data_IF_124414674533
#
_entry.id   IF_124414674533
#
_cell.length_a   1.000
_cell.length_b   1.000
_cell.length_c   1.000
_cell.angle_alpha   90.00
_cell.angle_beta   90.00
_cell.angle_gamma   90.00
#
_symmetry.space_group_name_H-M   'P 1'
#
loop_
_entity.id
_entity.type
_entity.pdbx_description
1 polymer ?
#
# COMPACT_ATOMS: atom_id res chain seq x y z
N UNK A 1 -16.71 -10.00 -24.43
CA UNK A 1 -16.57 -9.59 -22.90
C UNK A 1 -16.56 -8.11 -22.13
N UNK A 2 -17.21 -7.84 -21.09
CA UNK A 2 -17.16 -6.46 -20.69
C UNK A 2 -15.34 -6.18 -20.48
N UNK A 3 -15.23 -4.70 -20.70
CA UNK A 3 -13.91 -4.32 -20.17
C UNK A 3 -13.53 -4.54 -18.44
N UNK A 4 -14.65 -3.59 -18.42
CA UNK A 4 -14.71 -3.30 -16.75
C UNK A 4 -15.41 -4.86 -16.12
N UNK A 5 -14.73 -5.12 -15.59
CA UNK A 5 -15.25 -6.01 -14.16
C UNK A 5 -15.42 -5.70 -12.89
N UNK A 6 -16.86 -6.37 -12.61
CA UNK A 6 -16.69 -5.93 -10.85
C UNK A 6 -16.02 -6.52 -10.15
N UNK A 7 -15.41 -5.80 -9.15
CA UNK A 7 -14.72 -6.63 -8.10
C UNK A 7 -14.92 -7.79 -6.94
N UNK A 8 -14.12 -8.62 -6.81
CA UNK A 8 -14.33 -9.52 -6.39
C UNK A 8 -14.76 -9.38 -4.74
N UNK A 9 -15.84 -10.19 -4.08
CA UNK A 9 -16.44 -9.83 -3.14
C UNK A 9 -15.83 -10.20 -1.95
N UNK A 10 -14.75 -9.52 -1.58
CA UNK A 10 -13.97 -9.36 -0.14
C UNK A 10 -14.38 -9.16 1.00
N UNK A 11 -14.17 -9.04 2.24
CA UNK A 11 -14.13 -8.18 3.08
C UNK A 11 -13.05 -8.23 4.32
N UNK A 12 -12.55 -7.41 4.80
CA UNK A 12 -11.66 -7.47 5.89
C UNK A 12 -12.17 -6.68 6.72
N UNK A 13 -11.54 -7.13 7.84
CA UNK A 13 -12.28 -7.13 9.85
C UNK A 13 -11.51 -6.23 10.43
N UNK A 14 -11.73 -5.57 11.23
CA UNK A 14 -10.66 -5.21 12.62
C UNK A 14 -11.67 -4.01 13.67
N UNK A 15 -11.58 -4.97 14.31
CA UNK A 15 -12.69 -4.68 15.95
C UNK A 15 -13.61 -5.28 15.22
N UNK A 16 -14.70 -4.00 15.87
CA UNK A 16 -15.86 -3.73 15.16
C UNK A 16 -16.16 -3.04 13.59
N UNK A 17 -15.43 -3.04 12.81
CA UNK A 17 -15.40 -2.37 11.29
C UNK A 17 -15.15 -3.39 10.81
N UNK A 18 -16.02 -3.16 9.14
CA UNK A 18 -15.72 -4.29 7.87
C UNK A 18 -15.54 -3.02 6.71
N UNK A 19 -14.65 -3.58 6.34
CA UNK A 19 -14.53 -2.70 5.09
C UNK A 19 -14.70 -3.63 3.65
N UNK A 20 -15.90 -2.91 2.88
CA UNK A 20 -16.03 -4.05 1.78
C UNK A 20 -15.28 -3.50 0.59
N UNK A 21 -14.42 -5.00 0.02
CA UNK A 21 -13.63 -4.60 -0.99
C UNK A 21 -14.04 -4.60 -2.13
N UNK A 22 -15.94 -5.11 -2.20
CA UNK A 22 -15.96 -5.26 -3.60
C UNK A 22 -16.14 -3.89 -4.13
N UNK A 23 -16.12 -2.85 -3.49
CA UNK A 23 -15.74 -1.69 -3.98
C UNK A 23 -14.37 -0.76 -4.01
N UNK A 24 -14.18 -0.49 -5.00
CA UNK A 24 -12.66 0.39 -4.80
C UNK A 24 -12.18 1.53 -3.65
N UNK A 25 -11.28 1.64 -2.97
CA UNK A 25 -10.78 1.69 -2.15
C UNK A 25 -9.43 2.81 -2.65
N UNK A 26 -9.17 4.10 -2.07
CA UNK A 26 -8.02 4.92 -1.94
C UNK A 26 -7.30 4.92 -0.82
N UNK A 27 -6.12 4.46 -0.94
CA UNK A 27 -5.24 4.42 0.20
C UNK A 27 -4.42 5.45 0.30
N UNK A 28 -4.59 6.53 0.82
CA UNK A 28 -3.40 7.98 1.15
C UNK A 28 -2.21 7.84 1.60
N UNK A 29 -1.22 7.91 0.96
CA UNK A 29 0.71 7.62 1.92
C UNK A 29 0.39 8.91 2.51
N UNK A 30 0.60 8.62 4.09
CA UNK A 30 1.35 10.15 4.88
C UNK A 30 2.14 9.45 5.77
N UNK A 31 3.47 10.10 5.30
CA UNK A 31 4.58 9.85 5.42
C UNK A 31 5.11 10.96 6.50
N UNK A 32 5.65 10.56 7.97
CA UNK A 32 5.76 11.10 9.00
C UNK A 32 7.15 11.07 9.11
N UNK A 33 8.15 11.19 8.16
CA UNK A 33 9.80 11.24 8.33
C UNK A 33 10.43 12.35 8.46
N UNK A 34 11.56 13.36 9.16
CA UNK A 34 11.74 14.03 9.33
C UNK A 34 12.22 15.18 8.33
N UNK A 35 12.26 14.52 7.23
CA UNK A 35 12.11 15.39 6.17
C UNK A 35 11.32 16.15 5.25
N UNK A 36 10.09 15.22 5.62
CA UNK A 36 8.03 15.38 6.02
C UNK A 36 7.41 16.69 6.34
N UNK A 37 8.74 17.21 7.27
CA UNK A 37 8.49 18.47 8.72
C UNK A 37 8.77 19.04 8.59
N UNK A 38 10.35 19.55 7.51
CA UNK A 38 11.35 20.37 8.08
C UNK A 38 11.39 21.51 8.51
N UNK A 39 10.32 22.31 8.32
CA UNK A 39 9.73 23.84 9.03
C UNK A 39 9.56 23.63 10.71
N UNK A 40 9.25 23.29 11.29
CA UNK A 40 9.00 23.21 12.40
C UNK A 40 8.49 21.75 13.27
N UNK A 41 9.52 21.65 14.74
CA UNK A 41 9.49 20.73 15.32
C UNK A 41 8.09 19.66 15.42
N UNK A 42 8.47 18.87 16.76
CA UNK A 42 7.56 17.74 16.88
C UNK A 42 6.53 18.23 16.53
N UNK A 43 5.51 18.96 17.40
CA UNK A 43 4.58 19.35 17.29
C UNK A 43 3.57 20.01 15.89
N UNK A 44 4.43 20.34 15.29
CA UNK A 44 4.19 21.09 14.24
C UNK A 44 3.82 20.22 13.03
N UNK A 45 4.62 19.05 13.35
CA UNK A 45 4.63 17.73 12.10
C UNK A 45 2.98 17.37 12.56
N UNK A 46 2.63 16.31 14.03
CA UNK A 46 1.52 16.20 13.76
C UNK A 46 0.22 17.31 13.31
N UNK A 47 0.05 18.06 13.71
CA UNK A 47 -0.86 19.30 13.38
C UNK A 47 -0.92 18.96 11.78
N UNK A 48 0.47 19.29 10.96
CA UNK A 48 0.67 19.28 9.47
C UNK A 48 0.09 17.97 8.86
N UNK A 49 0.74 17.02 9.77
CA UNK A 49 0.03 15.46 9.33
C UNK A 49 -1.31 14.74 9.82
N UNK A 50 -1.99 16.21 10.50
CA UNK A 50 -3.83 15.94 10.96
C UNK A 50 -4.44 16.23 9.53
N UNK A 51 -3.78 17.98 9.17
CA UNK A 51 -4.48 18.36 8.04
C UNK A 51 -4.09 18.02 6.63
N UNK A 52 -3.48 17.00 6.53
CA UNK A 52 -3.24 16.58 5.44
C UNK A 52 -3.96 15.32 5.35
N UNK A 53 -3.85 14.70 6.30
CA UNK A 53 -5.07 13.62 6.42
C UNK A 53 -6.37 13.87 6.33
N UNK A 54 -6.82 15.03 6.61
CA UNK A 54 -8.10 15.84 6.26
C UNK A 54 -8.10 15.85 4.80
N UNK A 55 -7.24 16.67 4.20
CA UNK A 55 -7.21 16.63 3.04
C UNK A 55 -7.43 15.95 1.76
N UNK A 56 -6.86 14.19 1.84
CA UNK A 56 -7.05 13.19 1.46
C UNK A 56 -8.35 12.73 1.92
N UNK A 57 -9.17 12.63 2.74
CA UNK A 57 -10.54 12.57 3.02
C UNK A 57 -11.10 13.08 2.57
N UNK A 58 -10.84 14.04 2.21
CA UNK A 58 -11.88 15.36 1.60
C UNK A 58 -11.78 14.89 -0.32
N UNK A 59 -10.39 14.55 -0.84
CA UNK A 59 -10.13 14.43 -1.48
C UNK A 59 -10.92 12.85 -2.00
N UNK A 60 -11.23 11.65 -1.45
CA UNK A 60 -11.70 10.49 -1.28
C UNK A 60 -10.81 9.38 -0.89
N UNK A 61 -10.13 9.47 -0.20
CA UNK A 61 -9.30 8.94 0.85
C UNK A 61 -10.18 7.67 2.04
N UNK A 62 -10.03 6.63 1.68
CA UNK A 62 -11.06 5.87 2.51
C UNK A 62 -10.00 4.83 3.71
N UNK A 63 -9.10 4.67 3.31
CA UNK A 63 -7.35 4.53 3.94
C UNK A 63 -6.65 5.60 4.00
N UNK A 64 -6.06 5.63 5.38
CA UNK A 64 -4.93 6.29 5.36
C UNK A 64 -3.64 5.54 5.83
N UNK A 65 -2.63 5.84 5.20
CA UNK A 65 -0.96 4.92 5.28
C UNK A 65 -0.38 5.69 5.63
N UNK A 66 0.33 5.50 7.47
CA UNK A 66 0.72 6.14 8.09
C UNK A 66 2.51 5.25 8.09
N UNK A 67 3.62 5.74 7.35
CA UNK A 67 5.04 5.28 7.53
C UNK A 67 5.61 5.94 8.18
N UNK A 68 6.52 5.67 8.98
CA UNK A 68 7.59 6.35 10.06
C UNK A 68 9.10 6.00 9.21
N UNK A 69 9.17 4.92 8.86
CA UNK A 69 10.79 4.94 8.27
C UNK A 69 10.51 5.03 6.69
N UNK A 70 11.23 5.53 6.00
CA UNK A 70 11.17 5.29 4.35
C UNK A 70 12.05 4.13 3.86
N UNK A 71 11.28 3.48 3.15
CA UNK A 71 11.54 1.75 2.66
C UNK A 71 12.23 1.83 1.31
N UNK A 72 12.15 3.30 0.29
CA UNK A 72 13.20 3.68 -0.43
C UNK A 72 14.33 2.76 -0.73
N UNK A 73 15.06 2.43 -1.46
CA UNK A 73 16.27 1.96 -1.85
C UNK A 73 17.21 2.90 -1.43
N UNK A 74 18.15 2.10 -0.74
CA UNK A 74 19.33 2.56 0.00
C UNK A 74 18.78 3.76 1.51
N UNK A 75 17.47 3.75 2.05
CA UNK A 75 17.09 4.22 2.97
C UNK A 75 18.19 3.88 4.11
N UNK A 76 18.66 4.55 4.92
CA UNK A 76 19.03 4.38 6.35
C UNK A 76 17.90 3.56 7.41
N UNK A 77 18.35 2.68 8.05
CA UNK A 77 16.67 2.14 9.07
C UNK A 77 17.36 2.73 10.19
N UNK A 78 15.51 3.08 10.47
CA UNK A 78 15.28 3.76 11.37
C UNK A 78 15.59 2.97 12.66
N UNK A 79 15.37 3.36 13.96
CA UNK A 79 14.84 2.74 15.31
C UNK A 79 13.57 2.97 15.92
N UNK A 80 13.17 1.80 15.85
CA UNK A 80 12.22 1.21 16.03
C UNK A 80 11.79 2.32 17.51
N UNK A 81 12.31 2.88 18.62
CA UNK A 81 12.16 3.86 18.99
C UNK A 81 11.67 5.14 18.33
N UNK A 82 12.36 5.44 17.04
CA UNK A 82 12.19 6.70 16.46
C UNK A 82 11.17 6.55 15.59
N UNK A 83 10.49 5.81 15.17
CA UNK A 83 9.47 5.28 13.97
C UNK A 83 8.45 5.69 14.93
N UNK A 84 8.34 4.61 16.19
CA UNK A 84 7.43 4.80 17.51
C UNK A 84 6.58 6.40 17.69
N UNK A 85 7.83 7.14 18.10
CA UNK A 85 7.45 8.78 18.65
C UNK A 85 7.44 9.30 17.19
N UNK A 86 7.35 9.40 15.86
CA UNK A 86 6.97 9.58 14.87
C UNK A 86 5.61 9.31 14.65
N UNK A 87 5.09 7.68 14.32
CA UNK A 87 4.12 7.06 13.98
C UNK A 87 2.73 7.03 15.29
N UNK A 88 3.08 7.01 16.44
CA UNK A 88 1.97 6.76 17.65
C UNK A 88 1.32 8.44 17.90
N UNK A 89 1.98 9.51 17.53
CA UNK A 89 1.03 11.00 18.15
C UNK A 89 0.49 11.08 16.99
N UNK A 90 0.87 10.58 15.51
CA UNK A 90 -0.11 10.74 14.36
C UNK A 90 -1.51 9.97 14.62
N UNK A 91 -1.06 8.95 14.72
CA UNK A 91 -2.60 7.74 14.61
C UNK A 91 -3.52 8.34 15.99
N UNK A 92 -2.75 9.04 17.12
CA UNK A 92 -3.86 9.10 18.17
C UNK A 92 -4.37 10.24 17.89
N UNK A 93 -3.67 11.24 17.15
CA UNK A 93 -4.05 13.02 16.59
C UNK A 93 -5.31 12.84 15.67
N UNK A 94 -4.98 11.89 14.00
CA UNK A 94 -6.18 11.25 13.26
C UNK A 94 -7.69 10.73 14.39
N UNK A 95 -7.10 9.82 15.11
CA UNK A 95 -8.24 9.35 16.06
C UNK A 95 -9.35 10.63 16.57
N UNK A 96 -8.39 10.99 17.33
CA UNK A 96 -9.15 11.89 18.10
C UNK A 96 -10.10 13.02 17.14
N UNK A 97 -9.29 13.08 15.82
CA UNK A 97 -10.09 14.09 14.83
C UNK A 97 -11.00 13.43 14.11
N UNK A 98 -10.66 12.53 13.57
CA UNK A 98 -11.69 11.46 12.46
C UNK A 98 -12.42 10.72 12.94
N UNK A 99 -12.26 9.99 14.34
CA UNK A 99 -13.26 9.06 15.01
C UNK A 99 -12.88 7.81 14.03
N UNK A 100 -13.68 6.65 14.14
CA UNK A 100 -13.90 5.82 13.65
C UNK A 100 -14.19 5.81 12.08
N UNK A 101 -14.19 6.43 11.25
CA UNK A 101 -14.68 6.96 9.71
C UNK A 101 -13.76 6.96 8.86
N UNK A 102 -12.84 6.92 9.16
CA UNK A 102 -11.82 5.98 8.10
C UNK A 102 -11.02 5.03 8.71
N UNK A 103 -9.84 4.51 8.01
CA UNK A 103 -9.64 2.93 8.33
C UNK A 103 -7.73 3.77 8.07
N UNK A 104 -7.18 3.15 9.33
CA UNK A 104 -5.92 3.72 9.55
C UNK A 104 -4.71 2.76 9.35
N UNK A 105 -4.05 2.70 8.61
CA UNK A 105 -3.07 1.80 8.04
C UNK A 105 -1.97 2.07 8.59
N UNK A 106 -0.92 1.07 9.05
CA UNK A 106 0.70 1.20 9.27
C UNK A 106 1.39 0.62 8.71
N UNK A 107 2.30 1.64 7.28
CA UNK A 107 3.61 0.95 6.94
C UNK A 107 4.38 1.39 8.21
N UNK A 108 4.25 -0.27 8.61
CA UNK A 108 5.95 -0.65 9.53
C UNK A 108 6.13 -2.41 9.44
N UNK A 109 7.07 -2.31 9.46
CA UNK A 109 7.55 -3.97 10.13
C UNK A 109 8.12 -4.16 11.36
N UNK A 110 8.09 -3.32 11.87
CA UNK A 110 7.77 -3.53 13.82
C UNK A 110 6.83 -3.58 14.13
N UNK A 111 6.80 -4.74 15.40
CA UNK A 111 6.08 -5.83 15.81
C UNK A 111 5.18 -4.56 17.23
N UNK A 112 6.76 -3.68 17.62
CA UNK A 112 6.57 -2.71 18.66
C UNK A 112 5.90 -1.82 18.17
N UNK A 113 6.11 -1.41 17.15
CA UNK A 113 5.73 -0.16 16.57
C UNK A 113 4.07 -0.42 16.44
N UNK A 114 3.82 -1.70 15.74
CA UNK A 114 2.22 -1.68 15.18
C UNK A 114 1.28 -1.96 16.86
N UNK A 115 2.36 -2.40 17.37
CA UNK A 115 1.16 -2.94 18.94
C UNK A 115 0.97 -1.75 19.13
N UNK A 116 2.22 -0.55 19.57
CA UNK A 116 1.65 1.02 20.02
C UNK A 116 0.31 1.74 19.40
N UNK A 117 0.61 1.68 17.86
CA UNK A 117 -0.55 2.20 17.03
C UNK A 117 -1.31 1.78 17.14
N UNK A 118 -1.63 0.09 16.70
CA UNK A 118 -2.86 -0.42 17.63
C UNK A 118 -3.58 0.02 18.66
N UNK A 119 -2.87 0.27 19.47
CA UNK A 119 -3.30 0.72 21.38
C UNK A 119 -3.85 2.22 21.03
N UNK A 120 -3.39 3.20 19.93
CA UNK A 120 -4.00 4.45 19.85
C UNK A 120 -5.10 4.21 18.77
N UNK A 121 -5.46 2.83 18.16
CA UNK A 121 -6.72 3.39 17.18
C UNK A 121 -6.07 2.46 15.85
N UNK A 122 -4.51 2.53 15.29
CA UNK A 122 -4.86 1.76 13.93
C UNK A 122 -5.69 0.24 13.51
N UNK A 123 -5.94 0.44 12.44
CA UNK A 123 -6.85 -0.78 12.18
C UNK A 123 -5.91 -2.11 11.04
N UNK A 124 -4.78 -1.32 10.25
CA UNK A 124 -4.36 -2.46 8.90
C UNK A 124 -3.02 -2.38 9.49
N UNK A 125 -2.34 -3.18 9.09
CA UNK A 125 -0.94 -3.52 9.45
C UNK A 125 -0.15 -3.77 7.65
N UNK A 126 0.48 -2.93 7.63
CA UNK A 126 1.05 -2.98 5.89
C UNK A 126 2.55 -3.06 6.24
N UNK A 127 2.98 -4.14 5.98
CA UNK A 127 4.27 -4.74 6.46
C UNK A 127 5.20 -5.28 4.87
N UNK A 128 5.78 -3.99 4.76
CA UNK A 128 6.64 -4.62 3.40
C UNK A 128 7.71 -5.70 3.59
N UNK A 129 7.77 -6.21 4.95
CA UNK A 129 8.52 -7.29 4.65
C UNK A 129 7.59 -8.72 5.44
N UNK A 130 6.41 -8.36 4.82
CA UNK A 130 5.33 -9.23 4.79
C UNK A 130 5.23 -10.26 6.36
N UNK A 131 5.54 -9.73 7.02
CA UNK A 131 5.49 -9.94 8.98
C UNK A 131 7.19 -11.38 9.08
N UNK A 132 7.89 -11.15 8.10
CA UNK A 132 9.39 -11.69 8.17
C UNK A 132 9.89 -11.57 9.50
N UNK A 133 9.77 -10.58 10.22
CA UNK A 133 10.39 -9.97 11.23
C UNK A 133 9.80 -10.74 12.43
N UNK A 134 10.89 -11.34 13.34
CA UNK A 134 10.46 -12.28 14.67
C UNK A 134 9.34 -11.95 15.18
N UNK A 135 8.05 -12.46 16.12
CA UNK A 135 6.92 -12.24 16.23
C UNK A 135 5.91 -11.09 15.55
N UNK A 136 6.22 -11.07 14.46
CA UNK A 136 5.27 -10.33 13.32
C UNK A 136 3.87 -11.15 12.85
N UNK A 137 4.21 -12.00 12.72
CA UNK A 137 2.78 -12.74 12.39
C UNK A 137 2.44 -13.84 13.56
N UNK A 138 2.72 -13.89 15.08
CA UNK A 138 2.41 -14.33 16.00
C UNK A 138 1.45 -13.37 16.98
N UNK A 139 1.82 -11.86 16.05
CA UNK A 139 1.20 -10.33 17.05
C UNK A 139 0.16 -10.17 16.29
N UNK A 140 0.51 -10.31 14.68
CA UNK A 140 -1.15 -9.88 14.02
C UNK A 140 -2.23 -10.92 14.38
N UNK A 141 -2.02 -12.44 14.30
CA UNK A 141 -2.55 -13.08 14.99
C UNK A 141 -3.30 -13.04 15.89
N UNK A 142 -2.49 -12.19 17.30
CA UNK A 142 -2.99 -11.53 18.29
C UNK A 142 -4.05 -10.67 18.44
N UNK A 143 -3.79 -9.69 17.32
CA UNK A 143 -4.36 -8.60 17.13
C UNK A 143 -5.81 -8.39 16.46
N UNK A 144 -5.86 -9.93 15.55
CA UNK A 144 -7.00 -10.18 14.76
C UNK A 144 -7.20 -8.68 13.71
N UNK A 145 -6.17 -7.93 13.07
CA UNK A 145 -6.24 -6.97 12.40
C UNK A 145 -5.96 -7.97 10.89
N UNK A 146 -6.29 -7.07 9.88
CA UNK A 146 -6.19 -7.03 8.43
C UNK A 146 -4.18 -6.40 8.36
N UNK A 147 -3.94 -7.64 7.56
CA UNK A 147 -2.44 -7.34 6.89
C UNK A 147 -2.43 -7.43 5.46
N UNK A 148 -1.38 -6.61 5.25
CA UNK A 148 -0.98 -6.45 3.83
C UNK A 148 0.36 -7.12 3.46
N UNK A 149 0.82 -7.86 2.85
CA UNK A 149 1.44 -9.03 2.78
C UNK A 149 2.55 -8.54 1.42
N UNK A 150 3.10 -7.82 1.70
CA UNK A 150 4.01 -7.37 0.06
C UNK A 150 5.05 -8.83 -0.48
N UNK A 151 5.22 -8.52 -1.42
CA UNK A 151 6.17 -9.58 -2.19
C UNK A 151 7.41 -8.91 -2.49
N UNK A 152 8.43 -9.13 -1.95
CA UNK A 152 10.22 -9.11 -2.08
C UNK A 152 11.24 -9.47 -1.44
N UNK A 153 12.16 -9.91 -1.97
CA UNK A 153 13.03 -10.48 -2.22
C UNK A 153 14.57 -9.97 -1.45
N UNK A 154 14.67 -10.22 -0.37
CA UNK A 154 15.62 -9.68 0.38
C UNK A 154 15.27 -8.41 1.44
N UNK A 155 16.15 -7.37 1.74
CA UNK A 155 16.00 -6.33 2.25
C UNK A 155 15.89 -4.81 1.06
N UNK A 156 15.25 -3.72 1.75
CA UNK A 156 15.27 -2.66 0.79
C UNK A 156 16.76 -2.20 0.77
N UNK A 157 17.96 -2.47 1.16
CA UNK A 157 19.42 -2.34 1.00
C UNK A 157 19.60 -3.15 -0.52
N UNK A 158 19.37 -4.85 -0.62
CA UNK A 158 19.95 -6.00 -1.08
C UNK A 158 19.24 -6.29 -2.34
N UNK A 159 17.91 -5.62 -2.46
CA UNK A 159 16.63 -6.68 -3.11
C UNK A 159 16.96 -6.07 -4.81
N UNK A 160 17.46 -5.15 -5.21
CA UNK A 160 17.92 -4.74 -6.55
C UNK A 160 19.08 -6.22 -7.08
N UNK A 161 19.85 -6.70 -5.84
CA UNK A 161 21.07 -8.03 -6.73
C UNK A 161 20.07 -8.57 -7.09
N UNK A 162 18.80 -8.82 -5.98
CA UNK A 162 17.74 -10.35 -6.44
C UNK A 162 16.46 -10.40 -7.12
N UNK A 163 16.71 -9.06 -8.06
CA UNK A 163 15.86 -8.92 -8.95
C UNK A 163 16.18 -9.78 -10.04
N UNK A 164 16.10 -11.07 -9.95
CA UNK A 164 16.14 -12.34 -11.29
C UNK A 164 15.06 -13.30 -10.99
N UNK A 165 14.23 -13.42 -11.92
CA UNK A 165 13.28 -13.91 -12.30
C UNK A 165 12.94 -15.05 -13.63
N UNK A 166 12.55 -15.95 -13.48
CA UNK A 166 12.72 -17.50 -14.57
C UNK A 166 11.08 -16.97 -15.51
N UNK A 167 10.37 -16.72 -14.38
CA UNK A 167 8.66 -16.02 -14.68
C UNK A 167 8.11 -15.30 -13.74
N UNK A 168 8.51 -13.74 -13.57
CA UNK A 168 8.23 -13.07 -12.54
C UNK A 168 7.12 -13.41 -11.81
N UNK A 169 6.03 -13.84 -12.76
CA UNK A 169 3.70 -13.76 -12.66
C UNK A 169 3.59 -14.84 -11.62
N UNK A 170 5.00 -15.98 -11.89
CA UNK A 170 4.26 -17.33 -11.36
C UNK A 170 5.57 -17.67 -10.26
N UNK A 171 6.58 -16.91 -10.28
CA UNK A 171 7.21 -17.02 -8.95
C UNK A 171 7.13 -15.85 -8.02
N UNK A 172 6.37 -14.58 -8.01
CA UNK A 172 5.55 -13.51 -7.06
C UNK A 172 4.22 -14.60 -6.36
N UNK A 173 3.65 -15.30 -8.06
CA UNK A 173 2.38 -15.91 -6.77
C UNK A 173 2.65 -17.01 -5.72
N UNK A 174 3.85 -18.25 -6.65
CA UNK A 174 4.44 -18.89 -5.64
C UNK A 174 4.59 -18.39 -4.01
N UNK A 175 5.65 -18.05 -4.10
CA UNK A 175 6.50 -16.97 -3.22
C UNK A 175 5.31 -15.97 -2.08
N UNK A 176 4.10 -15.52 -2.75
CA UNK A 176 3.15 -14.84 -1.65
C UNK A 176 2.34 -16.26 -1.38
N UNK A 177 1.36 -17.15 -1.88
CA UNK A 177 0.99 -18.29 -1.61
C UNK A 177 2.45 -19.01 0.15
N UNK A 178 3.30 -18.92 -0.67
CA UNK A 178 3.81 -19.57 0.39
C UNK A 178 4.02 -19.15 1.87
N UNK A 179 4.17 -17.69 1.66
CA UNK A 179 3.99 -16.84 2.54
C UNK A 179 2.78 -16.42 3.54
N UNK A 180 1.53 -16.42 2.75
CA UNK A 180 -0.14 -17.31 2.81
C UNK A 180 -0.06 -17.86 3.90
N UNK A 181 0.28 -19.19 3.37
CA UNK A 181 0.12 -20.37 4.26
C UNK A 181 0.81 -20.60 5.46
N UNK A 182 1.96 -19.65 5.55
CA UNK A 182 2.68 -19.64 6.73
C UNK A 182 2.16 -18.93 7.97
N UNK A 183 2.19 -17.71 7.42
CA UNK A 183 1.34 -16.97 8.11
C UNK A 183 -0.28 -17.38 8.51
N UNK A 184 -0.99 -18.37 7.95
CA UNK A 184 -2.09 -18.65 8.47
C UNK A 184 -1.81 -19.90 9.28
N UNK A 185 -0.95 -20.92 9.49
CA UNK A 185 -0.27 -21.93 10.11
C UNK A 185 -0.19 -21.24 11.62
N UNK A 186 0.34 -19.95 11.46
CA UNK A 186 0.56 -19.11 12.99
C UNK A 186 -0.52 -18.78 13.51
N UNK A 187 -1.69 -18.83 12.79
CA UNK A 187 -3.06 -18.30 13.36
C UNK A 187 -4.01 -17.02 12.71
N UNK A 188 -2.98 -16.03 11.82
CA UNK A 188 -3.17 -14.95 11.03
C UNK A 188 -4.69 -15.76 10.04
N UNK A 189 -5.32 -15.06 10.29
CA UNK A 189 -7.11 -15.22 9.22
C UNK A 189 -7.06 -14.81 8.05
N UNK A 190 -7.08 -15.89 7.12
CA UNK A 190 -6.96 -15.41 5.71
C UNK A 190 -8.03 -14.48 5.39
N UNK A 191 -9.10 -14.71 5.89
CA UNK A 191 -9.93 -13.15 5.53
C UNK A 191 -9.61 -11.89 5.85
N UNK A 192 -8.51 -11.86 6.07
CA UNK A 192 -7.77 -10.53 6.89
C UNK A 192 -6.61 -10.58 6.07
N UNK A 193 -6.15 -11.69 5.08
CA UNK A 193 -4.97 -11.23 4.65
C UNK A 193 -5.37 -10.22 3.21
N UNK A 194 -4.39 -8.96 2.71
CA UNK A 194 -4.22 -8.06 1.51
C UNK A 194 -3.06 -8.51 0.54
N UNK A 195 -3.12 -9.07 -0.57
CA UNK A 195 -1.58 -8.97 -1.42
C UNK A 195 -1.57 -8.13 -1.67
N UNK A 196 -0.20 -7.56 -1.42
CA UNK A 196 0.56 -6.94 -2.36
C UNK A 196 1.81 -6.62 -3.46
N UNK A 197 1.91 -7.13 -4.71
CA UNK A 197 2.93 -7.83 -5.28
C UNK A 197 4.07 -7.47 -5.93
N UNK A 198 4.50 -6.12 -4.63
CA UNK A 198 5.75 -5.33 -4.47
C UNK A 198 6.30 -4.46 -5.90
N UNK A 199 5.67 -3.66 -6.02
CA UNK A 199 5.97 -2.97 -7.32
C UNK A 199 6.93 -2.18 -7.07
N UNK A 200 8.28 -1.80 -7.49
CA UNK A 200 9.62 -1.03 -7.28
C UNK A 200 10.19 -2.07 -5.84
N UNK A 201 10.29 -3.31 -5.61
CA UNK A 201 11.26 -4.16 -4.56
C UNK A 201 11.16 -5.50 -5.56
N UNK A 202 12.62 -5.59 -5.34
CA UNK A 202 13.46 -6.74 -6.33
C UNK A 202 12.23 -6.92 -7.91
N UNK A 203 12.84 -6.07 -8.26
CA UNK A 203 11.69 -6.11 -9.71
C UNK A 203 12.88 -4.98 -10.57
N UNK A 204 13.44 -5.45 -11.81
CA UNK A 204 13.36 -4.65 -12.72
C UNK A 204 12.21 -3.82 -13.59
N UNK A 205 13.11 -3.05 -15.06
CA UNK A 205 11.57 -2.28 -15.56
C UNK A 205 10.72 -3.74 -16.42
N UNK A 206 11.70 -4.86 -17.07
CA UNK A 206 10.98 -6.03 -17.71
C UNK A 206 9.62 -6.34 -16.67
N UNK A 207 10.18 -6.95 -15.75
CA UNK A 207 9.33 -7.39 -14.55
C UNK A 207 8.27 -6.89 -14.10
N UNK A 208 8.71 -5.42 -13.86
CA UNK A 208 7.46 -4.50 -13.64
C UNK A 208 6.16 -4.54 -14.97
N UNK A 209 6.63 -4.49 -16.49
CA UNK A 209 5.83 -4.25 -17.30
C UNK A 209 5.15 -5.83 -17.62
N UNK A 210 5.64 -6.90 -17.05
CA UNK A 210 4.93 -8.25 -17.09
C UNK A 210 4.34 -8.04 -16.36
N UNK A 211 4.19 -8.11 -15.04
CA UNK A 211 3.61 -7.96 -13.82
C UNK A 211 2.37 -7.27 -13.31
N UNK A 212 2.23 -6.09 -14.59
CA UNK A 212 1.27 -4.86 -14.73
C UNK A 212 0.50 -5.64 -15.41
N UNK A 213 1.01 -5.84 -16.62
CA UNK A 213 -0.04 -6.46 -17.74
C UNK A 213 -0.34 -7.74 -17.43
N UNK A 214 0.15 -8.47 -16.59
CA UNK A 214 -1.26 -9.83 -15.81
C UNK A 214 -1.41 -9.78 -14.72
N UNK A 215 -1.44 -8.49 -13.97
CA UNK A 215 -1.64 -8.52 -12.91
C UNK A 215 -2.95 -9.22 -12.13
N UNK A 216 -3.94 -9.63 -12.90
CA UNK A 216 -5.36 -10.54 -12.70
C UNK A 216 -4.63 -12.23 -12.34
N UNK A 217 -3.70 -12.38 -12.93
CA UNK A 217 -3.04 -13.92 -12.78
C UNK A 217 -2.76 -13.92 -10.90
N UNK A 218 -2.61 -12.71 -10.26
CA UNK A 218 -2.98 -13.32 -8.91
C UNK A 218 -4.04 -13.54 -8.42
N UNK A 219 -5.56 -13.19 -9.20
CA UNK A 219 -6.47 -13.41 -7.81
C UNK A 219 -6.83 -14.88 -8.77
N UNK A 220 -6.23 -15.66 -8.49
CA UNK A 220 -5.59 -17.17 -8.14
C UNK A 220 -5.66 -17.20 -7.06
N UNK A 221 -4.95 -16.47 -6.33
CA UNK A 221 -4.89 -16.70 -4.69
C UNK A 221 -5.77 -16.49 -4.18
N UNK A 222 -6.88 -15.94 -4.70
CA UNK A 222 -8.36 -15.98 -3.77
C UNK A 222 -8.51 -14.93 -2.39
N UNK A 223 -7.80 -13.53 -2.87
CA UNK A 223 -7.56 -12.72 -1.61
C UNK A 223 -7.99 -11.13 -2.46
N UNK A 224 -7.64 -10.28 -1.52
CA UNK A 224 -8.06 -8.92 -2.09
C UNK A 224 -6.44 -8.30 -2.44
N UNK A 225 -6.53 -8.15 -3.32
CA UNK A 225 -5.11 -6.86 -3.84
C UNK A 225 -5.15 -5.95 -3.51
N UNK A 226 -3.68 -5.40 -2.91
CA UNK A 226 -3.59 -3.57 -3.10
C UNK A 226 -2.19 -3.48 -4.11
N UNK A 227 -2.75 -2.48 -4.84
CA UNK A 227 -1.90 -1.97 -5.77
C UNK A 227 -0.92 -0.55 -5.50
N UNK A 228 0.22 -0.42 -5.47
CA UNK A 228 0.91 1.00 -4.66
C UNK A 228 2.24 1.34 -5.95
N UNK A 229 1.70 2.00 -7.04
CA UNK A 229 3.58 2.68 -7.68
C UNK A 229 3.54 3.66 -7.79
N UNK A 230 2.27 4.82 -6.93
CA UNK A 230 2.64 5.75 -6.95
C UNK A 230 3.94 6.36 -6.69
N UNK A 231 4.46 7.53 -7.95
CA UNK A 231 6.20 8.25 -7.92
C UNK A 231 7.03 7.05 -7.98
N UNK A 232 6.85 5.94 -8.02
CA UNK A 232 7.95 4.83 -8.53
C UNK A 232 9.09 5.27 -9.39
N UNK A 233 10.28 4.82 -9.44
CA UNK A 233 11.30 4.81 -10.56
C UNK A 233 10.43 4.16 -11.82
N UNK A 234 9.79 3.40 -11.73
CA UNK A 234 9.30 2.48 -12.80
C UNK A 234 8.78 3.20 -13.86
N UNK A 235 7.79 4.32 -13.17
CA UNK A 235 7.08 4.83 -13.73
C UNK A 235 7.46 6.09 -15.07
N UNK A 236 9.04 6.46 -14.15
CA UNK A 236 9.81 7.76 -15.33
C UNK A 236 10.45 6.83 -16.21
N UNK A 237 10.78 5.46 -16.16
CA UNK A 237 11.57 4.58 -16.83
C UNK A 237 10.48 4.56 -18.20
N UNK A 238 8.95 4.10 -17.85
CA UNK A 238 8.07 4.28 -19.01
C UNK A 238 8.08 5.01 -19.74
N UNK A 239 7.93 6.87 -18.90
CA UNK A 239 7.52 7.91 -19.93
C UNK A 239 9.12 8.12 -20.51
N UNK A 240 10.19 7.65 -19.97
CA UNK A 240 11.44 7.89 -20.57
C UNK A 240 11.63 7.11 -22.16
N UNK A 241 11.60 5.84 -21.84
CA UNK A 241 11.29 4.56 -22.66
C UNK A 241 10.43 5.37 -24.26
N UNK A 242 9.34 5.60 -23.80
CA UNK A 242 7.93 6.13 -24.57
C UNK A 242 8.06 7.10 -25.50
N UNK A 243 9.07 7.85 -25.13
CA UNK A 243 9.73 9.21 -26.05
C UNK A 243 8.76 10.07 -25.15
N UNK A 244 7.94 10.27 -24.43
CA UNK A 244 7.22 11.02 -24.07
C UNK A 244 8.42 12.63 -23.28
N UNK A 245 9.43 12.41 -23.27
CA UNK A 245 10.38 13.21 -22.82
C UNK A 245 9.74 14.64 -22.76
N UNK A 246 9.18 15.53 -23.11
CA UNK A 246 8.17 16.15 -22.90
C UNK A 246 7.63 16.44 -21.49
N UNK A 247 7.26 15.73 -20.85
CA UNK A 247 6.86 15.43 -19.76
C UNK A 247 8.03 15.05 -18.90
N UNK A 248 8.48 16.25 -17.44
CA UNK A 248 10.04 16.02 -16.97
C UNK A 248 9.58 15.00 -16.31
N UNK A 249 10.50 13.88 -15.69
CA UNK A 249 10.52 12.23 -14.86
C UNK A 249 11.44 12.44 -13.76
N UNK A 250 12.32 13.98 -13.54
CA UNK A 250 12.84 14.44 -12.62
C UNK A 250 11.90 14.60 -10.90
N UNK A 251 11.31 15.15 -10.87
CA UNK A 251 10.01 15.23 -10.07
C UNK A 251 9.40 14.08 -9.73
N UNK A 252 9.10 13.05 -8.58
CA UNK A 252 8.61 12.48 -7.97
C UNK A 252 6.94 12.97 -8.12
N UNK A 253 6.53 13.79 -8.42
CA UNK A 253 5.08 14.56 -8.41
C UNK A 253 4.95 14.82 -10.10
N UNK A 254 5.86 14.55 -10.97
CA UNK A 254 5.22 14.52 -12.43
C UNK A 254 4.95 13.05 -13.36
N UNK A 255 5.06 12.27 -12.03
CA UNK A 255 4.85 10.94 -12.57
C UNK A 255 3.18 10.52 -11.96
N UNK A 256 2.83 11.69 -11.37
CA UNK A 256 1.61 11.36 -10.85
C UNK A 256 -0.07 10.82 -11.41
N UNK A 257 0.34 11.15 -13.27
CA UNK A 257 -0.52 11.37 -14.40
C UNK A 257 -0.82 9.85 -14.55
N UNK A 258 0.87 9.45 -14.76
CA UNK A 258 0.91 7.57 -15.23
C UNK A 258 0.68 7.04 -13.85
N UNK A 259 0.71 7.13 -12.86
CA UNK A 259 0.77 6.57 -11.53
C UNK A 259 -1.20 6.29 -11.19
N UNK A 260 -1.79 7.36 -11.75
CA UNK A 260 -3.12 7.45 -11.66
C UNK A 260 -3.35 6.37 -12.90
N UNK A 261 -2.78 6.53 -13.88
CA UNK A 261 -3.35 5.20 -15.04
C UNK A 261 -3.09 3.92 -14.82
N UNK A 262 -1.40 3.73 -14.23
CA UNK A 262 -1.50 2.95 -13.91
C UNK A 262 -2.13 1.82 -12.78
N UNK A 263 -2.83 2.88 -12.29
CA UNK A 263 -3.96 2.54 -11.01
C UNK A 263 -5.35 2.28 -11.42
N UNK A 264 -5.82 2.58 -12.88
CA UNK A 264 -6.71 2.22 -13.21
C UNK A 264 -6.84 0.72 -14.34
N UNK A 265 -5.22 1.07 -14.38
CA UNK A 265 -5.61 -0.48 -14.92
C UNK A 265 -5.36 -2.01 -13.87
N UNK A 266 -4.73 -1.41 -12.79
CA UNK A 266 -4.64 -2.18 -11.90
C UNK A 266 -6.03 -2.58 -11.15
N UNK A 267 -7.04 -1.29 -11.32
CA UNK A 267 -8.74 -1.59 -10.84
C UNK A 267 -9.18 -2.73 -11.70
N UNK A 268 -8.75 -2.80 -13.13
CA UNK A 268 -9.20 -3.38 -14.19
C UNK A 268 -9.08 -5.00 -14.20
N UNK A 269 -7.74 -4.99 -13.48
CA UNK A 269 -6.99 -6.24 -13.24
C UNK A 269 -7.60 -6.94 -11.78
N UNK A 270 -8.21 -6.29 -11.05
CA UNK A 270 -9.27 -6.68 -10.20
C UNK A 270 -8.51 -6.32 -8.60
N UNK A 271 -7.46 -5.23 -8.32
CA UNK A 271 -7.05 -4.68 -7.31
C UNK A 271 -7.89 -4.05 -6.76
N UNK A 272 -8.24 -3.88 -5.61
CA UNK A 272 -9.06 -3.42 -4.87
C UNK A 272 -8.89 -2.16 -3.85
N UNK A 273 -7.78 -2.07 -3.67
CA UNK A 273 -6.91 -0.69 -2.87
C UNK A 273 -5.98 -0.17 -3.54
N UNK A 274 -5.86 0.95 -4.05
CA UNK A 274 -4.97 1.70 -4.32
C UNK A 274 -4.53 2.78 -4.21
N UNK A 275 -2.98 2.25 -3.41
CA UNK A 275 -2.22 3.29 -3.06
C UNK A 275 -1.36 4.24 -3.57
N UNK A 276 -1.63 5.69 -3.16
CA UNK A 276 -1.09 6.68 -4.07
C UNK A 276 -0.81 8.11 -2.89
N UNK A 277 -0.21 8.86 -3.63
CA UNK A 277 0.17 10.43 -2.99
C UNK A 277 -0.93 11.05 -3.80
N UNK A 278 -1.17 11.08 -5.06
CA UNK A 278 -2.30 11.81 -5.21
C UNK A 278 -3.76 11.31 -5.33
N UNK A 279 -4.38 12.02 -4.10
CA UNK A 279 -5.42 11.15 -3.92
C UNK A 279 -6.52 11.65 -4.58
N UNK A 280 -6.71 13.17 -5.31
CA UNK A 280 -7.43 13.54 -6.21
C UNK A 280 -7.75 13.52 -7.07
N UNK A 281 -6.37 13.14 -7.58
CA UNK A 281 -6.50 12.80 -8.77
C UNK A 281 -7.06 10.61 -9.33
N UNK A 282 -6.53 10.29 -8.24
CA UNK A 282 -6.77 8.69 -8.40
C UNK A 282 -8.59 8.62 -8.12
N UNK A 283 -8.99 10.02 -7.16
CA UNK A 283 -10.80 9.85 -7.31
C UNK A 283 -10.98 9.42 -8.54
N UNK A 284 -10.42 10.71 -9.40
CA UNK A 284 -11.11 11.18 -10.70
C UNK A 284 -11.31 9.95 -11.46
N UNK A 285 -10.08 8.85 -11.44
CA UNK A 285 -10.14 7.58 -12.20
C UNK A 285 -10.99 6.45 -11.22
N UNK A 286 -11.02 6.38 -9.89
CA UNK A 286 -11.67 5.14 -9.55
C UNK A 286 -13.63 6.03 -9.62
N UNK A 287 -13.96 7.09 -9.97
CA UNK A 287 -15.31 7.81 -10.37
C UNK A 287 -15.58 7.18 -11.64
N UNK A 288 -14.58 7.20 -13.00
CA UNK A 288 -15.04 6.91 -14.36
C UNK A 288 -14.91 5.27 -14.43
N UNK A 289 -13.95 4.30 -13.43
CA UNK A 289 -13.56 3.39 -13.02
C UNK A 289 -15.06 2.74 -12.82
N UNK A 290 -16.12 3.48 -11.69
CA UNK A 290 -17.11 2.55 -11.02
C UNK A 290 -18.06 3.02 -11.68
N UNK A 291 -18.20 3.96 -12.48
CA UNK A 291 -19.75 4.39 -13.40
C UNK A 291 -19.39 3.34 -14.66
N UNK A 292 -18.44 3.22 -15.73
CA UNK A 292 -18.36 2.58 -16.48
C UNK A 292 -18.18 0.58 -16.17
N UNK A 293 -18.30 0.57 -14.85
CA UNK A 293 -18.27 -1.36 -14.56
C UNK A 293 -19.73 -1.34 -13.88
N UNK A 294 -20.24 -0.32 -13.46
CA UNK A 294 -22.01 -0.47 -13.67
C UNK A 294 -22.83 -0.25 -14.68
N UNK A 295 -22.00 -0.44 -15.51
CA UNK A 295 -23.01 0.11 -16.97
C UNK A 295 -23.27 -1.14 -17.25
N UNK A 296 -24.32 -2.05 -17.56
CA UNK A 296 -24.44 -3.03 -18.20
C UNK A 296 -25.69 -3.23 -19.40
N UNK A 297 -24.63 -3.34 -20.54
CA UNK A 297 -25.51 -3.87 -21.79
C UNK A 297 -26.55 -4.77 -21.82
#
# INVERSE_FOLDING_TARGET
MSLFQALPDYKISSRDKTLDLSQPHIMGILNVTPDSFSDGGQFNGVDTAVVHCQQMINEGATIIDIGGESTRPNADAVATSDEMHRVVPVVQAIRQYCGDSIWLSIDTSSPEVMQAAFNEGADIWNDVRALKRTGAAELAAKLDIPVMLMHMRGEPTTMNNLAQYDNVIDEVRTELLDRINEVVSIGVKQSNIIIDPGFGFAKNYEHHCALLSQLSSLQALGLPMMFGISRKRFLAEVLTKSGAEAVSTTQAVERDSAGTAAGLFALQQGASIIRTHNVAMMQQAVALWSQLSAYRY
#
